data_IF_461811039615
#
_entry.id   IF_461811039615
#
_cell.length_a   1.000
_cell.length_b   1.000
_cell.length_c   1.000
_cell.angle_alpha   90.00
_cell.angle_beta   90.00
_cell.angle_gamma   90.00
#
_symmetry.space_group_name_H-M   'P 1'
#
loop_
_entity.id
_entity.type
_entity.pdbx_description
1 polymer ?
#
# COMPACT_ATOMS: atom_id res chain seq x y z
N UNK A 1 -17.56 15.75 3.67
CA UNK A 1 -17.78 14.71 2.59
C UNK A 1 -17.32 13.22 2.96
N UNK A 2 -18.16 12.61 2.60
CA UNK A 2 -17.52 11.24 3.25
C UNK A 2 -16.65 10.34 1.59
N UNK A 3 -15.46 10.10 2.15
CA UNK A 3 -15.12 9.63 0.87
C UNK A 3 -14.92 8.04 1.33
N UNK A 4 -15.15 6.70 0.51
CA UNK A 4 -15.51 5.35 1.06
C UNK A 4 -14.55 4.32 0.32
N UNK A 5 -13.44 4.00 1.18
CA UNK A 5 -12.68 3.11 0.37
C UNK A 5 -13.48 1.83 1.03
N UNK A 6 -13.57 1.21 0.00
CA UNK A 6 -14.51 -0.27 -0.31
C UNK A 6 -13.24 -1.03 -0.88
N UNK A 7 -12.97 -1.82 0.18
CA UNK A 7 -11.77 -2.44 0.51
C UNK A 7 -11.65 -4.26 -0.40
N UNK A 8 -10.89 -4.66 -1.30
CA UNK A 8 -11.24 -5.94 -2.10
C UNK A 8 -9.57 -6.58 -1.82
N UNK A 9 -9.71 -7.41 -1.68
CA UNK A 9 -8.61 -8.14 -2.08
C UNK A 9 -8.54 -9.92 -1.18
N UNK A 10 -7.30 -10.55 -0.81
CA UNK A 10 -6.09 -10.05 -1.37
C UNK A 10 -5.90 -10.43 -3.16
N UNK A 11 -5.29 -9.52 -3.43
CA UNK A 11 -4.62 -10.51 -5.09
C UNK A 11 -3.13 -10.08 -4.67
N UNK A 12 -2.91 -11.41 -5.36
CA UNK A 12 -1.38 -11.10 -5.23
C UNK A 12 -0.67 -12.65 -6.18
N UNK A 13 0.35 -13.08 -5.96
CA UNK A 13 1.26 -14.35 -6.51
C UNK A 13 0.16 -15.79 -6.10
N UNK A 14 -0.63 -16.52 -7.27
CA UNK A 14 -1.04 -17.64 -6.95
C UNK A 14 -2.85 -17.35 -6.81
N UNK A 15 -3.19 -15.95 -6.66
CA UNK A 15 -4.55 -14.98 -6.33
C UNK A 15 -4.51 -14.20 -7.15
N UNK A 16 -3.58 -14.05 -8.49
CA UNK A 16 -3.87 -13.02 -9.46
C UNK A 16 -5.34 -13.50 -10.96
N UNK A 17 -6.20 -12.42 -10.69
CA UNK A 17 -7.31 -12.70 -11.52
C UNK A 17 -6.31 -13.14 -12.87
N UNK A 18 -7.18 -14.50 -13.71
CA UNK A 18 -6.81 -14.85 -14.88
C UNK A 18 -7.87 -14.30 -16.07
N UNK A 19 -9.25 -14.10 -15.79
CA UNK A 19 -10.06 -13.87 -16.51
C UNK A 19 -9.62 -12.52 -17.20
N UNK A 20 -9.93 -12.29 -18.26
CA UNK A 20 -9.70 -10.62 -18.48
C UNK A 20 -10.59 -9.95 -18.42
N UNK A 21 -12.08 -10.08 -18.08
CA UNK A 21 -12.93 -9.51 -18.02
C UNK A 21 -12.63 -8.79 -16.71
N UNK A 22 -12.56 -9.65 -15.45
CA UNK A 22 -12.05 -9.62 -14.09
C UNK A 22 -10.73 -8.78 -14.02
N UNK A 23 -9.61 -9.12 -14.66
CA UNK A 23 -8.99 -8.20 -14.79
C UNK A 23 -9.14 -6.73 -15.56
N UNK A 24 -9.75 -6.15 -16.12
CA UNK A 24 -10.23 -5.05 -16.88
C UNK A 24 -10.84 -3.96 -15.89
N UNK A 25 -12.06 -5.13 -15.08
CA UNK A 25 -12.88 -4.71 -13.75
C UNK A 25 -12.31 -4.07 -12.62
N UNK A 26 -10.71 -4.80 -12.37
CA UNK A 26 -10.10 -3.84 -11.21
C UNK A 26 -9.21 -3.84 -11.99
N UNK A 27 -8.11 -3.50 -12.92
CA UNK A 27 -7.26 -2.46 -13.73
C UNK A 27 -7.72 -0.89 -13.74
N UNK A 28 -8.96 -0.13 -12.86
CA UNK A 28 -8.76 0.79 -12.68
C UNK A 28 -7.88 1.67 -12.00
N UNK A 29 -8.66 3.16 -11.63
CA UNK A 29 -8.22 3.98 -10.67
C UNK A 29 -8.21 3.39 -9.05
N UNK A 30 -7.55 3.60 -8.00
CA UNK A 30 -7.40 3.20 -6.57
C UNK A 30 -6.18 3.38 -5.90
N UNK A 31 -6.52 3.38 -4.99
CA UNK A 31 -5.30 3.41 -3.59
C UNK A 31 -5.22 1.63 -3.44
N UNK A 32 -4.00 1.65 -3.09
CA UNK A 32 -4.07 -0.06 -2.10
C UNK A 32 -2.94 -0.11 -1.16
N UNK A 33 -2.74 -1.00 -0.74
CA UNK A 33 -2.27 -1.69 0.20
C UNK A 33 -1.29 -3.05 -0.23
N UNK A 34 -0.10 -2.56 -0.53
CA UNK A 34 0.68 -3.80 -0.30
C UNK A 34 1.91 -4.16 0.99
N UNK A 35 0.65 -5.56 1.53
CA UNK A 35 1.36 -6.05 3.02
C UNK A 35 2.24 -7.53 2.70
N UNK A 36 3.13 -7.53 2.98
CA UNK A 36 4.11 -8.59 3.54
C UNK A 36 4.25 -9.19 4.60
N UNK A 37 3.66 -9.92 5.02
CA UNK A 37 3.63 -11.17 6.33
C UNK A 37 4.90 -12.07 6.44
N UNK A 38 5.79 -11.90 7.68
CA UNK A 38 6.89 -12.31 7.69
C UNK A 38 6.36 -13.20 9.04
N UNK A 39 7.75 -13.92 9.77
CA UNK A 39 7.99 -14.89 10.80
C UNK A 39 7.51 -14.16 12.09
N UNK A 40 6.83 -14.50 13.43
CA UNK A 40 6.30 -13.74 14.48
C UNK A 40 5.33 -12.17 14.01
N UNK A 41 4.64 -12.39 12.99
CA UNK A 41 3.32 -11.66 12.78
C UNK A 41 3.81 -10.19 12.40
N UNK A 42 5.80 -10.03 12.14
CA UNK A 42 5.99 -9.32 11.45
C UNK A 42 5.51 -9.04 9.89
N UNK A 43 4.82 -7.88 10.07
CA UNK A 43 4.28 -7.09 8.55
C UNK A 43 4.70 -5.92 8.30
N UNK A 44 5.45 -5.98 7.01
CA UNK A 44 5.44 -4.23 6.08
C UNK A 44 4.64 -4.28 5.35
N UNK A 45 4.19 -2.72 4.85
CA UNK A 45 3.26 -2.28 4.19
C UNK A 45 3.84 -0.93 3.39
N UNK A 46 3.58 -1.19 1.87
CA UNK A 46 3.76 0.06 1.38
C UNK A 46 2.45 0.52 0.60
N UNK A 47 2.08 1.21 0.38
CA UNK A 47 0.54 2.29 0.46
C UNK A 47 1.00 3.30 -0.86
N UNK A 48 -0.29 3.05 -1.70
CA UNK A 48 0.71 3.56 -3.05
C UNK A 48 -0.94 4.04 -3.71
N UNK A 49 -1.03 4.93 -4.73
CA UNK A 49 -2.45 4.82 -5.59
C UNK A 49 -1.99 4.66 -7.09
N UNK A 50 -2.68 4.16 -7.98
CA UNK A 50 -2.53 4.23 -9.70
C UNK A 50 -3.42 4.43 -10.23
N UNK A 51 -3.35 5.20 -11.65
CA UNK A 51 -4.70 4.73 -12.42
C UNK A 51 -4.56 3.27 -13.32
N UNK A 52 -4.29 2.14 -12.84
CA UNK A 52 -4.18 0.98 -13.40
C UNK A 52 -3.91 0.12 -12.01
N UNK A 53 -4.71 -0.53 -11.57
CA UNK A 53 -4.23 -0.86 -10.44
C UNK A 53 -3.43 -2.58 -10.59
N UNK A 54 -4.31 -3.64 -11.49
CA UNK A 54 -3.38 -4.59 -12.15
C UNK A 54 -2.47 -4.35 -12.60
N UNK A 55 -1.79 -3.71 -13.23
CA UNK A 55 -1.20 -3.32 -13.90
C UNK A 55 0.35 -2.72 -12.69
N UNK A 56 -0.11 -2.20 -11.81
CA UNK A 56 0.85 -1.39 -10.85
C UNK A 56 1.52 -2.62 -9.48
N UNK A 57 0.28 -3.70 -9.56
CA UNK A 57 0.31 -4.86 -9.04
C UNK A 57 1.10 -6.03 -9.30
N UNK A 58 1.17 -6.18 -10.90
CA UNK A 58 2.16 -7.20 -11.57
C UNK A 58 3.79 -6.02 -11.36
N UNK A 59 3.96 -5.26 -11.74
CA UNK A 59 5.11 -4.31 -11.76
C UNK A 59 6.05 -4.47 -9.91
N UNK A 60 4.99 -4.48 -9.38
CA UNK A 60 5.54 -4.88 -7.52
C UNK A 60 6.18 -6.06 -7.74
N UNK A 61 5.62 -7.04 -8.21
CA UNK A 61 6.40 -8.44 -8.19
C UNK A 61 7.09 -8.72 -9.66
N UNK A 62 7.14 -8.12 -10.38
CA UNK A 62 7.81 -8.33 -11.35
C UNK A 62 9.22 -7.46 -10.82
N UNK A 63 9.17 -6.21 -10.19
CA UNK A 63 10.49 -5.92 -9.34
C UNK A 63 10.95 -6.59 -8.39
N UNK A 64 10.78 -7.35 -7.82
CA UNK A 64 10.77 -8.38 -6.96
C UNK A 64 11.32 -9.86 -7.24
N UNK A 65 11.08 -10.23 -8.56
CA UNK A 65 11.41 -11.46 -9.27
C UNK A 65 12.68 -10.63 -10.19
N UNK A 66 12.62 -9.45 -10.24
CA UNK A 66 13.97 -9.05 -11.28
C UNK A 66 14.91 -8.42 -10.34
N UNK A 67 15.08 -9.19 -9.05
CA UNK A 67 16.35 -8.02 -8.00
C UNK A 67 15.87 -6.63 -8.63
N UNK A 68 15.09 -6.33 -8.35
CA UNK A 68 15.14 -4.72 -8.31
C UNK A 68 15.17 -3.96 -7.07
N UNK A 69 14.69 -4.75 -6.53
CA UNK A 69 14.30 -4.18 -4.92
C UNK A 69 15.23 -4.89 -3.74
N UNK A 70 15.18 -3.88 -2.54
CA UNK A 70 16.22 -4.62 -1.50
C UNK A 70 15.28 -6.21 -1.47
N UNK A 71 15.82 -7.24 -1.04
CA UNK A 71 15.46 -7.97 -0.54
C UNK A 71 15.30 -8.71 0.67
N UNK A 72 14.65 -9.33 1.48
CA UNK A 72 14.19 -10.00 2.68
C UNK A 72 14.29 -11.54 3.00
N UNK A 73 14.70 -11.64 4.30
CA UNK A 73 14.77 -12.86 4.99
C UNK A 73 13.08 -13.11 5.24
N UNK A 74 13.11 -14.39 6.31
CA UNK A 74 11.93 -15.07 6.57
C UNK A 74 11.69 -13.87 8.43
N UNK A 75 12.12 -13.28 8.28
CA UNK A 75 12.21 -12.54 9.69
C UNK A 75 11.64 -11.11 9.60
N UNK A 76 11.83 -10.70 7.98
CA UNK A 76 11.74 -9.29 7.36
C UNK A 76 12.61 -8.46 7.35
N UNK A 77 14.08 -8.89 7.84
CA UNK A 77 15.37 -8.10 7.60
C UNK A 77 15.98 -8.23 6.16
N UNK A 78 16.82 -6.92 5.99
CA UNK A 78 17.11 -6.81 4.59
C UNK A 78 18.04 -7.67 4.24
N UNK A 79 18.66 -8.18 3.51
CA UNK A 79 19.19 -9.21 2.80
C UNK A 79 20.12 -8.15 1.92
N UNK A 80 21.17 -8.14 2.40
CA UNK A 80 22.73 -7.47 1.58
C UNK A 80 22.75 -6.33 2.43
N UNK A 81 24.16 -5.90 2.77
CA UNK A 81 24.49 -4.33 3.53
C UNK A 81 24.37 -2.91 2.42
N UNK A 82 24.74 -2.19 3.30
CA UNK A 82 24.72 -0.87 2.30
C UNK A 82 25.76 -0.65 0.89
N UNK A 83 25.35 0.13 -0.05
CA UNK A 83 26.32 -0.20 -1.23
C UNK A 83 26.48 -0.71 -2.08
N UNK A 84 27.21 -0.16 -3.34
CA UNK A 84 26.85 -1.07 -4.33
C UNK A 84 27.44 -2.43 -4.74
N UNK A 85 28.68 -2.96 -3.38
CA UNK A 85 29.39 -3.92 -3.42
C UNK A 85 28.78 -5.22 -2.98
N UNK A 86 27.28 -4.90 -2.18
CA UNK A 86 26.30 -5.59 -1.77
C UNK A 86 25.91 -6.35 -2.90
N UNK A 87 25.04 -5.27 -3.64
CA UNK A 87 24.13 -5.41 -4.79
C UNK A 87 24.96 -6.82 -5.86
N UNK A 88 26.42 -6.37 -6.34
CA UNK A 88 26.88 -7.80 -6.59
C UNK A 88 27.33 -9.28 -6.13
N UNK A 89 27.64 -9.13 -4.41
CA UNK A 89 27.83 -10.04 -3.54
C UNK A 89 26.42 -10.87 -3.81
N UNK A 90 25.06 -10.17 -3.67
CA UNK A 90 23.73 -10.29 -4.32
C UNK A 90 23.90 -11.06 -5.45
N UNK A 91 24.31 -11.15 -6.53
CA UNK A 91 24.33 -11.45 -7.74
C UNK A 91 25.40 -12.47 -8.05
N UNK A 92 26.40 -12.42 -7.10
CA UNK A 92 27.67 -13.62 -7.05
C UNK A 92 26.65 -14.79 -6.63
N UNK A 93 25.49 -14.97 -5.85
CA UNK A 93 24.81 -15.63 -5.08
C UNK A 93 23.47 -15.23 -5.42
N UNK A 94 23.08 -15.82 -6.92
CA UNK A 94 21.75 -15.57 -7.72
C UNK A 94 20.78 -16.50 -7.08
N UNK A 95 21.21 -17.79 -7.24
CA UNK A 95 20.53 -18.51 -6.44
C UNK A 95 19.92 -18.61 -5.08
N UNK A 96 20.78 -18.34 -4.05
CA UNK A 96 20.02 -17.44 -2.69
C UNK A 96 19.63 -16.67 -3.00
N UNK A 97 19.89 -15.47 -3.65
CA UNK A 97 18.79 -14.26 -3.99
C UNK A 97 17.28 -14.78 -5.38
N UNK A 98 17.34 -15.56 -6.19
CA UNK A 98 16.60 -16.05 -6.34
C UNK A 98 15.35 -16.14 -5.63
N UNK A 99 16.06 -17.35 -4.57
CA UNK A 99 14.77 -18.07 -3.82
C UNK A 99 14.43 -17.32 -2.73
N UNK A 100 15.20 -16.04 -2.30
CA UNK A 100 14.55 -14.90 -1.55
C UNK A 100 13.25 -14.02 -1.86
N UNK A 101 13.80 -13.74 -3.93
CA UNK A 101 12.82 -12.95 -4.47
C UNK A 101 11.07 -13.61 -4.39
N UNK A 102 11.42 -14.79 -4.72
CA UNK A 102 10.24 -15.57 -5.03
C UNK A 102 9.68 -15.62 -3.59
N UNK A 103 10.13 -16.21 -2.48
CA UNK A 103 9.83 -16.01 -1.14
C UNK A 103 8.92 -14.27 -0.71
N UNK A 104 9.63 -13.64 -1.03
CA UNK A 104 9.06 -12.26 -1.32
C UNK A 104 7.86 -12.31 -1.79
N UNK A 105 8.05 -12.50 -3.34
CA UNK A 105 6.84 -12.29 -3.84
C UNK A 105 5.71 -13.08 -3.75
N UNK A 106 5.60 -14.49 -2.87
CA UNK A 106 4.66 -15.06 -2.64
C UNK A 106 4.20 -14.19 -1.04
N UNK A 107 4.88 -13.79 -0.33
CA UNK A 107 4.76 -13.02 0.89
C UNK A 107 3.79 -11.87 0.38
N UNK A 108 3.94 -11.30 -0.77
CA UNK A 108 3.06 -10.09 -0.83
C UNK A 108 1.78 -10.38 -1.17
N UNK A 109 0.67 -9.29 -0.52
CA UNK A 109 -0.75 -9.37 -0.78
C UNK A 109 -1.17 -7.81 -1.16
N UNK A 110 -2.12 -7.74 -2.22
CA UNK A 110 -2.78 -6.33 -2.32
C UNK A 110 -4.30 -6.04 -2.00
N UNK A 111 -4.29 -5.28 -0.96
CA UNK A 111 -5.64 -4.49 -1.16
C UNK A 111 -5.83 -3.57 -1.36
N UNK A 112 -7.12 -3.34 -1.83
CA UNK A 112 -7.39 -1.87 -2.61
C UNK A 112 -8.72 -1.44 -2.77
N UNK A 113 -8.81 0.12 -3.11
CA UNK A 113 -9.99 0.41 -2.90
C UNK A 113 -10.04 0.98 -4.40
N UNK A 114 -11.57 1.17 -5.24
CA UNK A 114 -11.37 1.69 -6.60
C UNK A 114 -11.90 2.76 -6.44
N UNK A 115 -11.51 4.50 -7.34
CA UNK A 115 -12.33 5.72 -7.04
C UNK A 115 -14.07 5.25 -6.93
N UNK A 116 -13.64 4.91 -8.43
CA UNK A 116 -15.46 4.81 -8.68
C UNK A 116 -16.49 4.21 -7.88
N UNK A 117 -16.05 3.70 -7.03
CA UNK A 117 -16.82 2.72 -6.07
C UNK A 117 -17.75 3.62 -4.77
N UNK A 118 -16.60 4.84 -4.84
CA UNK A 118 -16.25 5.21 -3.61
C UNK A 118 -15.90 6.76 -3.51
N UNK A 119 -14.96 7.54 -4.16
CA UNK A 119 -14.64 8.45 -4.23
C UNK A 119 -13.96 9.29 -5.77
N UNK A 120 -14.02 10.28 -5.73
CA UNK A 120 -13.25 10.62 -7.29
C UNK A 120 -11.74 10.84 -7.75
N UNK A 121 -11.41 10.55 -8.79
CA UNK A 121 -9.97 10.20 -8.80
C UNK A 121 -9.16 11.34 -8.56
N UNK A 122 -9.74 12.80 -8.12
CA UNK A 122 -8.86 13.64 -7.83
C UNK A 122 -8.11 13.27 -6.13
N UNK A 123 -9.21 12.42 -5.77
CA UNK A 123 -8.61 12.57 -4.26
C UNK A 123 -8.13 11.35 -3.60
N UNK A 124 -7.02 11.04 -5.11
CA UNK A 124 -6.16 9.51 -4.93
C UNK A 124 -5.09 10.33 -4.37
N UNK A 125 -4.26 11.29 -4.45
CA UNK A 125 -3.23 11.95 -3.55
C UNK A 125 -3.88 12.39 -2.36
N UNK A 126 -4.97 12.65 -1.95
CA UNK A 126 -5.06 12.95 -0.51
C UNK A 126 -5.34 11.85 0.26
N UNK A 127 -5.99 10.44 -0.60
CA UNK A 127 -6.26 9.08 0.05
C UNK A 127 -4.91 8.61 0.46
N UNK A 128 -4.11 8.70 -0.78
CA UNK A 128 -2.75 7.91 -0.31
C UNK A 128 -2.15 8.68 1.07
N UNK A 129 -1.64 9.91 0.96
CA UNK A 129 -0.92 10.63 1.86
C UNK A 129 -1.52 10.77 3.21
N UNK A 130 -2.75 10.67 3.57
CA UNK A 130 -3.80 10.29 4.85
C UNK A 130 -3.61 9.04 5.06
N UNK A 131 -3.62 7.95 3.86
CA UNK A 131 -3.28 6.26 4.48
C UNK A 131 -1.80 6.38 5.10
N UNK A 132 -0.74 6.89 4.16
CA UNK A 132 0.14 6.97 4.59
C UNK A 132 0.69 7.51 6.15
N UNK A 133 0.22 8.44 6.68
CA UNK A 133 0.28 9.39 7.59
C UNK A 133 -0.37 8.52 9.06
N UNK A 134 -1.51 8.09 8.47
CA UNK A 134 -1.87 6.99 9.83
C UNK A 134 -1.41 5.69 9.60
N UNK A 135 -0.65 5.12 8.78
CA UNK A 135 0.23 3.67 8.39
C UNK A 135 1.43 4.19 9.38
N UNK A 136 2.48 5.41 9.36
CA UNK A 136 3.36 6.10 10.26
C UNK A 136 2.91 6.10 11.53
N UNK A 137 1.44 6.31 12.28
CA UNK A 137 1.06 6.74 13.20
C UNK A 137 0.82 4.86 13.53
N UNK A 138 0.17 3.88 13.18
CA UNK A 138 -0.22 2.52 13.90
C UNK A 138 0.79 1.75 13.58
N UNK A 139 1.97 2.12 12.82
CA UNK A 139 2.94 0.92 12.60
C UNK A 139 4.46 1.54 13.23
N UNK A 140 4.20 2.70 13.59
CA UNK A 140 5.79 3.76 14.03
C UNK A 140 6.73 3.59 12.59
N UNK A 141 7.70 2.66 12.86
CA UNK A 141 9.09 2.45 12.37
C UNK A 141 8.83 1.60 10.69
N UNK A 142 7.81 1.15 10.72
CA UNK A 142 7.64 -0.70 9.49
C UNK A 142 7.24 0.06 8.33
N UNK A 143 6.41 0.91 8.24
CA UNK A 143 5.92 1.43 6.63
C UNK A 143 7.02 1.62 5.28
N UNK A 144 7.29 0.88 4.80
CA UNK A 144 7.93 0.74 3.27
C UNK A 144 8.27 2.48 2.76
N UNK A 145 7.61 3.08 2.69
CA UNK A 145 7.59 4.55 1.83
C UNK A 145 6.89 5.33 2.22
N UNK A 146 7.52 5.72 3.71
CA UNK A 146 7.17 7.10 4.62
C UNK A 146 7.72 8.50 3.09
N UNK A 147 6.88 9.60 3.31
CA UNK A 147 6.70 10.37 2.18
C UNK A 147 5.67 11.26 2.76
N UNK A 148 6.13 12.60 3.09
CA UNK A 148 5.20 13.46 3.43
C UNK A 148 4.73 14.17 1.95
N UNK A 149 3.46 13.61 2.00
CA UNK A 149 2.77 14.49 0.62
C UNK A 149 1.69 15.02 1.23
N UNK A 150 1.60 16.29 0.60
CA UNK A 150 0.63 17.97 1.15
C UNK A 150 -0.55 17.19 0.37
N UNK A 151 -1.30 16.81 1.53
CA UNK A 151 -2.88 16.74 1.40
C UNK A 151 -3.46 17.35 0.06
N UNK A 152 -3.25 18.86 0.33
CA UNK A 152 -4.18 20.11 -0.38
C UNK A 152 -4.57 21.13 0.06
N UNK A 153 -5.27 21.83 -0.60
CA UNK A 153 -6.32 22.98 0.41
C UNK A 153 -7.63 22.46 0.20
N UNK A 154 -8.78 22.14 1.28
CA UNK A 154 -10.05 21.91 0.86
C UNK A 154 -10.94 23.15 1.76
N UNK A 155 -11.88 23.45 0.80
CA UNK A 155 -13.17 24.42 1.45
C UNK A 155 -14.13 23.75 2.55
N UNK A 156 -13.95 22.41 3.02
CA UNK A 156 -15.42 21.23 3.26
C UNK A 156 -14.58 20.64 4.26
N UNK A 157 -14.69 20.04 5.13
CA UNK A 157 -14.36 18.17 5.88
C UNK A 157 -14.27 17.49 5.37
N UNK A 158 -13.51 16.57 5.35
CA UNK A 158 -13.27 15.43 4.33
C UNK A 158 -13.23 14.59 5.39
N UNK A 159 -13.89 13.24 5.25
CA UNK A 159 -13.68 12.29 6.34
C UNK A 159 -13.68 10.89 5.51
N UNK A 160 -12.61 10.13 5.22
CA UNK A 160 -12.50 9.03 4.64
C UNK A 160 -12.59 7.75 5.36
N UNK A 161 -13.32 6.86 5.12
CA UNK A 161 -14.12 5.47 6.10
C UNK A 161 -13.63 4.55 5.52
N UNK A 162 -13.27 3.39 5.90
CA UNK A 162 -13.15 2.18 5.10
C UNK A 162 -14.06 1.36 5.59
N UNK A 163 -14.81 0.53 4.39
CA UNK A 163 -15.90 0.03 3.98
C UNK A 163 -14.79 -1.77 3.79
N UNK A 164 -15.10 -2.87 4.88
CA UNK A 164 -14.35 -3.95 4.63
C UNK A 164 -15.05 -5.24 4.79
N UNK A 165 -16.63 -5.42 3.92
CA UNK A 165 -17.55 -5.90 3.65
C UNK A 165 -17.33 -7.57 2.78
N UNK A 166 -16.21 -6.71 1.92
CA UNK A 166 -15.64 -8.07 0.82
C UNK A 166 -14.24 -8.27 0.94
N UNK A 167 -13.47 -8.48 2.07
CA UNK A 167 -12.50 -8.62 3.07
C UNK A 167 -12.93 -9.77 3.78
N UNK A 168 -11.92 -10.71 4.19
CA UNK A 168 -12.07 -11.70 5.00
C UNK A 168 -11.50 -10.90 6.30
N UNK A 169 -12.10 -11.96 7.55
CA UNK A 169 -11.48 -11.85 8.93
C UNK A 169 -9.84 -11.75 8.55
N UNK A 170 -8.94 -12.19 7.69
CA UNK A 170 -7.61 -12.17 7.92
C UNK A 170 -7.40 -10.81 7.44
N UNK A 171 -7.47 -10.87 6.58
CA UNK A 171 -7.83 -9.47 5.61
C UNK A 171 -7.82 -7.97 6.63
N UNK A 172 -8.98 -8.08 7.34
CA UNK A 172 -9.32 -6.78 8.16
C UNK A 172 -8.23 -6.75 9.34
N UNK A 173 -7.79 -7.98 9.85
CA UNK A 173 -6.84 -7.45 10.66
C UNK A 173 -5.82 -7.27 10.34
N UNK A 174 -5.17 -7.47 8.92
CA UNK A 174 -3.94 -7.19 8.29
C UNK A 174 -4.22 -5.42 8.13
N UNK A 175 -5.31 -4.96 7.53
CA UNK A 175 -5.52 -3.54 7.30
C UNK A 175 -5.79 -3.08 8.53
N UNK A 176 -6.56 -3.73 9.44
CA UNK A 176 -6.69 -2.64 10.69
C UNK A 176 -5.00 -2.43 11.34
N UNK A 177 -4.49 -3.75 11.41
CA UNK A 177 -3.15 -3.31 12.15
C UNK A 177 -2.09 -2.30 11.45
N UNK A 178 -2.69 -1.95 9.98
CA UNK A 178 -1.67 -1.06 9.31
C UNK A 178 -2.56 0.11 8.99
N UNK A 179 -3.55 0.31 9.28
CA UNK A 179 -4.05 1.78 9.10
C UNK A 179 -5.19 2.32 10.18
N UNK A 180 -5.22 1.18 10.73
CA UNK A 180 -6.09 0.74 11.78
C UNK A 180 -7.84 0.92 11.25
N UNK A 181 -8.85 1.00 12.36
CA UNK A 181 -10.61 0.79 12.04
C UNK A 181 -11.44 2.61 11.83
N UNK A 182 -10.67 3.11 12.65
CA UNK A 182 -11.43 4.77 13.02
C UNK A 182 -11.33 5.56 11.49
N UNK A 183 -12.07 6.41 11.36
CA UNK A 183 -12.36 6.87 10.13
C UNK A 183 -11.29 8.35 9.93
N UNK A 184 -10.56 9.02 8.92
CA UNK A 184 -9.47 9.73 8.78
C UNK A 184 -10.41 10.98 8.83
N UNK A 185 -10.23 11.76 9.48
CA UNK A 185 -10.97 13.11 9.90
C UNK A 185 -10.19 14.51 9.40
N UNK A 186 -10.67 15.42 8.10
CA UNK A 186 -9.55 16.20 7.55
C UNK A 186 -10.34 17.07 7.81
N UNK A 187 -10.12 18.07 8.75
CA UNK A 187 -11.45 19.38 9.04
C UNK A 187 -10.69 20.59 7.86
N UNK A 188 -11.93 21.11 7.44
CA UNK A 188 -11.74 22.56 6.21
C UNK A 188 -10.81 23.15 6.75
N UNK A 189 -9.55 23.54 6.05
CA UNK A 189 -8.92 24.59 6.82
C UNK A 189 -9.59 26.04 6.57
N UNK A 190 -9.72 26.58 7.91
CA UNK A 190 -10.50 27.67 7.82
C UNK A 190 -9.35 28.69 7.92
N UNK A 191 -9.38 29.44 6.77
CA UNK A 191 -8.78 31.29 6.39
C UNK A 191 -8.50 31.30 8.24
N UNK A 192 -7.28 31.47 8.98
CA UNK A 192 -6.64 31.94 9.89
C UNK A 192 -7.22 33.61 9.57
N UNK A 193 -7.83 34.19 10.22
CA UNK A 193 -8.94 35.27 10.42
C UNK A 193 -7.63 36.21 11.29
N UNK A 194 -6.50 36.78 10.25
CA UNK A 194 -5.46 37.76 10.41
C UNK A 194 -5.86 38.78 10.19
N UNK A 195 -6.87 40.12 10.23
CA UNK A 195 -6.41 40.73 11.51
C UNK A 195 -7.74 40.73 12.17
N UNK A 196 -7.85 40.61 13.30
CA UNK A 196 -8.40 42.44 14.15
C UNK A 196 -7.20 42.98 14.43
N UNK A 197 -7.49 44.06 13.61
CA UNK A 197 -6.86 45.68 14.58
C UNK A 197 -7.64 46.70 13.32
#
# INVERSE_FOLDING_TARGET
MDLILYWRGPVGPGQFPTDPVQIEKINQAGVYLRIKLYEDERSIAYIGQSLHLVTRFDQHISGLLALQHPLRDESGEVTGGPGAESRFQILNDVAHAGSLAIAEAQRTRFYFAMAQDGFDQDYLTLIEAMLKSRAEKVMYDRPENIQNINPGEFDHDISIVSDFAEIDDQGVNLIERTIGMEPILIPARQESFENAD
#
